data_IF_827214000102
#
_entry.id   IF_827214000102
#
_cell.length_a   1.000
_cell.length_b   1.000
_cell.length_c   1.000
_cell.angle_alpha   90.00
_cell.angle_beta   90.00
_cell.angle_gamma   90.00
#
_symmetry.space_group_name_H-M   'P 1'
#
loop_
_entity.id
_entity.type
_entity.pdbx_description
1 polymer ?
#
# COMPACT_ATOMS: atom_id res chain seq x y z
N UNK A 1 2.83 11.28 -3.64
CA UNK A 1 1.91 11.92 -4.06
C UNK A 1 1.25 13.44 -3.32
N UNK A 2 2.15 13.91 -2.34
CA UNK A 2 1.70 15.60 -2.06
C UNK A 2 2.20 16.07 -3.33
N UNK A 3 3.57 15.83 -3.74
CA UNK A 3 3.83 16.76 -4.57
C UNK A 3 2.73 16.54 -6.09
N UNK A 4 2.22 15.41 -5.86
CA UNK A 4 1.45 15.67 -7.55
C UNK A 4 0.33 16.14 -7.24
N UNK A 5 -0.15 15.84 -6.12
CA UNK A 5 -1.72 16.94 -5.76
C UNK A 5 -1.84 17.88 -5.70
N UNK A 6 -0.11 18.65 -5.23
CA UNK A 6 -0.11 20.29 -5.47
C UNK A 6 0.18 20.94 -6.79
N UNK A 7 1.22 19.94 -7.42
CA UNK A 7 1.39 19.76 -9.19
C UNK A 7 -0.19 20.11 -9.68
N UNK A 8 -0.97 19.37 -9.22
CA UNK A 8 -2.24 19.22 -9.86
C UNK A 8 -2.97 20.38 -9.57
N UNK A 9 -3.27 20.92 -8.32
CA UNK A 9 -4.02 21.84 -7.78
C UNK A 9 -3.53 23.11 -8.74
N UNK A 10 -2.19 23.48 -8.43
CA UNK A 10 -1.65 24.58 -9.08
C UNK A 10 -2.04 24.55 -11.27
N UNK A 11 -1.60 23.25 -11.51
CA UNK A 11 -1.58 23.36 -12.89
C UNK A 11 -3.38 23.65 -13.17
N UNK A 12 -4.46 23.39 -12.55
CA UNK A 12 -5.80 23.37 -12.18
C UNK A 12 -6.01 24.88 -12.34
N UNK A 13 -5.38 25.03 -11.41
CA UNK A 13 -5.37 26.76 -10.83
C UNK A 13 -4.38 27.45 -12.32
N UNK A 14 -3.69 26.96 -12.89
CA UNK A 14 -3.36 28.33 -13.76
C UNK A 14 -4.20 27.93 -15.15
N UNK A 15 -4.63 26.78 -15.41
CA UNK A 15 -5.76 26.34 -16.56
C UNK A 15 -6.70 27.44 -16.10
N UNK A 16 -7.91 27.08 -15.04
CA UNK A 16 -8.47 28.05 -14.90
C UNK A 16 -8.74 29.79 -14.85
N UNK A 17 -7.27 29.54 -14.65
CA UNK A 17 -7.09 31.74 -14.84
C UNK A 17 -6.73 31.65 -15.93
N UNK A 18 -6.22 30.96 -17.00
CA UNK A 18 -5.90 31.11 -18.46
C UNK A 18 -7.26 30.80 -19.35
N UNK A 19 -7.84 29.66 -19.06
CA UNK A 19 -9.34 29.91 -19.70
C UNK A 19 -10.04 30.67 -19.21
N UNK A 20 -10.44 31.12 -17.83
CA UNK A 20 -11.34 31.77 -17.70
C UNK A 20 -11.47 33.30 -18.08
N UNK A 21 -10.15 33.91 -18.32
CA UNK A 21 -10.06 35.02 -18.58
C UNK A 21 -10.13 34.96 -20.28
N UNK A 22 -10.51 33.51 -21.02
CA UNK A 22 -10.48 33.62 -22.77
C UNK A 22 -11.61 33.10 -22.96
N UNK A 23 -12.64 32.85 -22.36
CA UNK A 23 -13.76 32.36 -22.61
C UNK A 23 -15.07 32.96 -21.93
N UNK A 24 -15.72 33.62 -22.21
CA UNK A 24 -16.94 34.54 -21.55
C UNK A 24 -18.04 33.29 -21.12
N UNK A 25 -18.72 33.02 -22.06
CA UNK A 25 -19.53 31.73 -21.90
C UNK A 25 -19.26 30.59 -20.82
N UNK A 26 -17.87 30.13 -20.50
CA UNK A 26 -17.50 29.59 -19.73
C UNK A 26 -16.62 29.98 -18.09
N UNK A 27 -16.43 30.68 -18.70
CA UNK A 27 -16.13 32.43 -17.45
C UNK A 27 -16.98 31.79 -15.98
N UNK A 28 -17.90 32.33 -16.01
CA UNK A 28 -18.26 32.21 -14.68
C UNK A 28 -18.31 30.90 -13.77
N UNK A 29 -18.55 29.87 -14.61
CA UNK A 29 -18.56 28.05 -13.70
C UNK A 29 -16.97 28.03 -13.65
N UNK A 30 -16.02 28.47 -14.35
CA UNK A 30 -14.67 28.41 -14.23
C UNK A 30 -13.99 29.03 -13.12
N UNK A 31 -14.30 29.94 -12.80
CA UNK A 31 -14.75 31.28 -11.66
C UNK A 31 -15.10 30.47 -10.43
N UNK A 32 -16.17 30.32 -10.47
CA UNK A 32 -17.14 29.95 -9.34
C UNK A 32 -16.87 28.77 -8.61
N UNK A 33 -16.40 27.65 -9.24
CA UNK A 33 -15.86 25.92 -9.13
C UNK A 33 -14.67 25.51 -9.29
N UNK A 34 -14.15 26.15 -10.25
CA UNK A 34 -12.73 26.20 -11.08
C UNK A 34 -11.61 26.45 -9.84
N UNK A 35 -11.41 27.82 -10.10
CA UNK A 35 -10.53 28.22 -8.88
C UNK A 35 -10.52 27.80 -7.09
N UNK A 36 -11.74 27.80 -6.73
CA UNK A 36 -11.96 27.20 -5.35
C UNK A 36 -12.23 25.58 -5.21
N UNK A 37 -12.07 25.13 -6.01
CA UNK A 37 -11.83 23.82 -6.33
C UNK A 37 -9.66 23.64 -6.20
N UNK A 38 -9.56 24.30 -6.44
CA UNK A 38 -8.03 24.15 -6.92
C UNK A 38 -7.10 24.92 -6.30
N UNK A 39 -7.53 25.97 -5.29
CA UNK A 39 -7.17 26.45 -4.62
C UNK A 39 -7.20 25.16 -3.31
N UNK A 40 -8.53 24.59 -2.78
CA UNK A 40 -8.66 23.16 -2.12
C UNK A 40 -8.05 22.62 -2.67
N UNK A 41 -7.22 22.26 -3.08
CA UNK A 41 -6.36 20.68 -3.75
C UNK A 41 -5.30 21.31 -3.56
N UNK A 42 -4.93 23.18 -3.40
CA UNK A 42 -3.72 23.09 -3.23
C UNK A 42 -3.40 22.87 -1.63
N UNK A 43 -4.03 23.65 -0.95
CA UNK A 43 -4.34 23.67 0.48
C UNK A 43 -3.83 22.18 0.94
N UNK A 44 -4.90 21.17 0.46
CA UNK A 44 -5.26 19.91 1.13
C UNK A 44 -3.49 19.58 0.52
N UNK A 45 -2.90 19.76 -0.40
CA UNK A 45 -1.45 19.50 -1.08
C UNK A 45 -0.21 20.06 0.09
N UNK A 46 -0.46 21.04 0.62
CA UNK A 46 -0.05 21.50 1.55
C UNK A 46 0.32 21.32 2.91
N UNK A 47 -1.03 20.71 3.19
CA UNK A 47 -1.31 20.23 4.70
C UNK A 47 -1.18 18.57 5.13
N UNK A 48 -1.30 18.20 3.44
CA UNK A 48 -1.00 16.38 3.39
C UNK A 48 0.51 16.59 4.15
N UNK A 49 1.09 15.73 5.25
CA UNK A 49 2.43 15.04 5.25
C UNK A 49 2.74 14.02 4.22
N UNK A 50 4.20 14.29 4.07
CA UNK A 50 4.68 13.45 3.51
C UNK A 50 4.68 12.11 4.16
N UNK A 51 4.38 10.91 3.53
CA UNK A 51 4.11 9.33 4.53
C UNK A 51 5.83 9.26 4.84
N UNK A 52 5.97 8.85 6.50
CA UNK A 52 7.10 8.25 6.22
C UNK A 52 7.69 6.94 6.26
N UNK A 53 6.67 6.38 5.17
CA UNK A 53 7.01 5.13 4.34
C UNK A 53 7.48 4.20 5.12
N UNK A 54 8.69 3.86 5.49
CA UNK A 54 9.31 2.84 6.20
C UNK A 54 10.15 2.74 7.46
N UNK A 55 9.44 2.43 8.49
CA UNK A 55 10.44 3.09 9.77
C UNK A 55 10.82 1.61 9.88
N UNK A 56 12.79 1.23 10.20
CA UNK A 56 13.24 0.09 10.82
C UNK A 56 13.49 0.47 12.22
N UNK A 57 13.20 0.05 13.55
CA UNK A 57 13.71 0.08 14.70
C UNK A 57 13.48 0.98 15.39
N UNK A 58 11.88 1.77 15.11
CA UNK A 58 11.45 3.51 15.40
C UNK A 58 12.21 2.83 16.99
N UNK A 59 12.26 4.42 17.60
CA UNK A 59 12.89 4.73 18.90
C UNK A 59 12.18 3.87 20.06
N UNK A 60 11.01 3.24 20.15
CA UNK A 60 10.35 2.77 20.76
C UNK A 60 10.96 1.00 20.78
N UNK A 61 11.15 0.54 22.23
CA UNK A 61 11.81 -0.42 22.51
C UNK A 61 10.60 -1.80 21.65
N UNK A 62 9.34 -1.57 21.87
CA UNK A 62 8.94 -2.74 21.10
C UNK A 62 8.29 -2.93 19.78
N UNK A 63 8.70 -1.23 19.44
CA UNK A 63 8.23 -1.68 17.26
C UNK A 63 9.45 -2.00 16.71
N UNK A 64 9.54 -3.17 16.04
CA UNK A 64 10.67 -3.51 14.97
C UNK A 64 10.26 -3.06 13.67
N UNK A 65 9.06 -3.03 13.47
CA UNK A 65 9.23 -2.42 11.61
C UNK A 65 7.71 -1.50 11.80
N UNK A 66 7.91 -0.85 11.25
CA UNK A 66 6.52 0.44 10.61
C UNK A 66 6.54 0.49 9.39
N UNK A 67 5.76 -0.24 8.40
CA UNK A 67 5.07 -0.21 7.13
C UNK A 67 4.01 0.36 7.16
N UNK A 68 4.10 1.98 6.55
CA UNK A 68 2.95 2.78 6.45
C UNK A 68 1.93 2.60 5.48
N UNK A 69 1.90 1.67 4.44
CA UNK A 69 1.21 1.52 3.30
C UNK A 69 0.63 -0.09 2.93
N UNK A 70 0.46 -0.75 3.70
CA UNK A 70 0.17 -2.78 2.93
C UNK A 70 -1.27 -2.03 2.77
N UNK A 71 -1.72 -2.67 1.87
CA UNK A 71 -2.94 -3.72 1.26
C UNK A 71 -3.03 -4.76 1.60
N UNK A 72 -4.37 -4.69 2.13
CA UNK A 72 -4.91 -6.42 2.61
C UNK A 72 -7.01 -6.13 1.92
N UNK A 73 -6.87 -7.23 1.06
CA UNK A 73 -8.04 -7.17 0.32
C UNK A 73 -8.19 -5.98 -0.25
N UNK A 74 -9.34 -5.02 0.12
CA UNK A 74 -9.45 -3.38 -0.50
C UNK A 74 -9.49 -2.43 1.14
N UNK A 75 -8.77 -2.66 1.95
CA UNK A 75 -8.31 -1.94 2.80
C UNK A 75 -6.80 -1.51 3.02
N UNK A 76 -6.38 -0.02 3.17
CA UNK A 76 -5.42 0.24 3.29
C UNK A 76 -4.95 0.28 4.84
N UNK A 77 -3.98 -0.52 5.00
CA UNK A 77 -3.23 -0.32 6.69
C UNK A 77 -1.89 -0.05 6.96
N UNK A 78 -1.93 0.52 7.93
CA UNK A 78 -0.31 0.95 8.68
C UNK A 78 0.20 -0.75 9.62
N UNK A 79 0.89 -1.40 8.91
CA UNK A 79 1.62 -2.61 9.77
C UNK A 79 2.35 -2.46 10.64
N UNK A 80 2.43 -2.67 11.86
CA UNK A 80 2.89 -2.67 13.12
C UNK A 80 3.77 -3.72 13.59
N UNK A 81 4.70 -4.06 13.70
CA UNK A 81 5.70 -5.25 13.48
C UNK A 81 6.02 -5.02 14.75
N UNK A 82 5.28 -5.52 15.99
CA UNK A 82 6.01 -5.69 17.40
C UNK A 82 7.41 -7.04 17.53
N UNK A 83 7.56 -7.33 18.97
CA UNK A 83 8.42 -8.80 19.11
C UNK A 83 7.77 -9.37 18.95
N UNK A 84 6.18 -10.11 19.32
CA UNK A 84 5.73 -10.86 19.52
C UNK A 84 4.09 -10.75 18.34
N UNK A 85 3.98 -9.97 17.91
CA UNK A 85 2.60 -10.08 17.26
C UNK A 85 2.72 -8.70 15.90
N UNK A 86 2.07 -8.77 14.87
CA UNK A 86 1.59 -7.94 14.24
C UNK A 86 0.26 -7.12 14.08
N UNK A 87 0.32 -6.49 14.40
CA UNK A 87 -0.66 -5.33 14.04
C UNK A 87 -0.70 -4.43 12.70
N UNK A 88 -2.29 -4.62 12.43
CA UNK A 88 -2.79 -3.83 10.91
C UNK A 88 -3.53 -2.79 11.71
N UNK A 89 -3.40 -1.45 11.50
CA UNK A 89 -4.00 -0.42 11.20
C UNK A 89 -4.88 -0.14 10.60
N UNK A 90 -6.12 -0.16 10.72
CA UNK A 90 -7.18 0.08 9.17
C UNK A 90 -6.58 2.05 8.69
N UNK A 91 -6.24 2.63 8.20
CA UNK A 91 -6.00 3.54 7.47
C UNK A 91 -7.54 4.01 6.61
N UNK A 92 -7.95 3.38 5.98
CA UNK A 92 -8.70 3.56 4.89
C UNK A 92 -9.18 2.89 3.97
N UNK A 93 -10.51 2.48 3.17
CA UNK A 93 -10.92 1.56 2.18
C UNK A 93 -10.52 2.22 1.17
N UNK A 94 -9.69 0.98 0.05
CA UNK A 94 -9.94 1.56 -1.40
C UNK A 94 -10.81 1.59 -1.95
N UNK A 95 -12.05 1.14 -1.63
CA UNK A 95 -13.40 1.45 -1.95
C UNK A 95 -13.98 3.03 -1.53
N UNK A 96 -13.51 3.29 -0.24
CA UNK A 96 -14.04 4.68 -0.12
C UNK A 96 -12.88 5.75 -1.30
N UNK A 97 -11.95 5.70 -1.81
CA UNK A 97 -11.00 6.34 -2.49
C UNK A 97 -11.81 6.11 -4.07
N UNK A 98 -12.69 5.03 -4.52
CA UNK A 98 -13.04 4.82 -5.82
C UNK A 98 -14.38 5.31 -5.76
N UNK A 99 -15.09 5.00 -4.82
CA UNK A 99 -16.23 5.52 -4.79
C UNK A 99 -16.63 7.51 -4.38
N UNK A 100 -15.67 7.85 -3.71
CA UNK A 100 -15.24 9.20 -3.41
C UNK A 100 -14.96 10.04 -4.80
N UNK A 101 -14.10 9.49 -5.09
CA UNK A 101 -13.65 10.32 -6.91
C UNK A 101 -14.57 9.39 -7.86
N UNK A 102 -15.39 8.65 -8.03
CA UNK A 102 -16.95 8.21 -8.99
C UNK A 102 -17.72 9.55 -8.55
N UNK A 103 -17.98 9.87 -7.15
CA UNK A 103 -19.15 10.61 -6.68
C UNK A 103 -18.82 12.13 -7.33
N UNK A 104 -17.50 12.52 -6.88
CA UNK A 104 -17.04 13.92 -7.44
C UNK A 104 -16.73 13.64 -8.86
N UNK A 105 -16.33 12.52 -9.64
CA UNK A 105 -16.42 12.63 -10.94
C UNK A 105 -17.91 12.64 -11.79
N UNK A 106 -18.97 12.14 -11.55
CA UNK A 106 -20.28 12.93 -11.61
C UNK A 106 -20.61 13.88 -11.00
N UNK A 107 -20.81 14.73 -10.21
CA UNK A 107 -21.02 15.29 -9.78
C UNK A 107 -20.44 16.48 -10.32
N UNK A 108 -19.28 16.57 -10.73
CA UNK A 108 -18.45 17.51 -11.63
C UNK A 108 -18.62 17.26 -13.21
N UNK A 109 -19.06 16.60 -13.44
CA UNK A 109 -19.81 16.11 -14.85
C UNK A 109 -21.25 16.86 -15.04
N UNK A 110 -22.01 16.58 -14.62
CA UNK A 110 -23.13 17.25 -14.01
C UNK A 110 -23.21 19.41 -14.37
N UNK A 111 -22.18 19.60 -13.81
CA UNK A 111 -21.55 21.10 -13.65
C UNK A 111 -21.02 21.58 -14.80
N UNK A 112 -19.89 21.00 -15.39
CA UNK A 112 -18.70 21.20 -16.18
C UNK A 112 -18.27 20.44 -17.29
N UNK A 113 -19.08 18.99 -17.56
CA UNK A 113 -19.09 18.06 -18.09
C UNK A 113 -17.82 17.24 -18.42
N UNK A 114 -17.42 17.52 -19.40
CA UNK A 114 -16.19 16.44 -18.81
C UNK A 114 -14.90 16.73 -17.99
N UNK A 115 -14.31 18.49 -18.46
CA UNK A 115 -13.83 19.10 -17.64
C UNK A 115 -14.19 18.62 -16.13
N UNK A 116 -15.16 19.28 -15.66
CA UNK A 116 -15.75 18.64 -14.17
C UNK A 116 -15.55 17.56 -14.06
N UNK A 117 -15.99 16.33 -14.53
CA UNK A 117 -15.19 14.94 -14.19
C UNK A 117 -13.95 14.87 -13.58
N UNK A 118 -12.87 15.22 -14.33
CA UNK A 118 -11.73 14.92 -13.96
C UNK A 118 -11.50 16.07 -12.92
N UNK A 119 -11.86 17.02 -12.56
CA UNK A 119 -11.61 18.08 -11.51
C UNK A 119 -12.15 16.86 -10.13
N UNK A 120 -13.54 16.48 -10.42
CA UNK A 120 -14.10 15.60 -9.68
C UNK A 120 -13.50 14.67 -9.07
N UNK A 121 -12.68 13.92 -9.99
CA UNK A 121 -12.25 12.63 -10.34
C UNK A 121 -10.77 12.63 -8.94
N UNK A 122 -10.04 13.57 -9.55
CA UNK A 122 -8.88 14.07 -8.77
C UNK A 122 -8.89 15.16 -7.65
N UNK A 123 -9.67 16.01 -7.41
CA UNK A 123 -10.32 15.98 -5.88
C UNK A 123 -11.14 15.13 -4.91
N UNK A 124 -11.41 13.92 -5.60
CA UNK A 124 -11.87 12.50 -4.87
C UNK A 124 -10.42 11.74 -4.16
N UNK A 125 -9.97 11.47 -5.02
CA UNK A 125 -8.36 11.19 -5.13
C UNK A 125 -7.66 12.11 -3.88
N UNK A 126 -7.44 13.17 -4.35
CA UNK A 126 -6.83 14.32 -3.18
C UNK A 126 -7.26 14.16 -1.76
N UNK A 127 -8.77 14.42 -1.39
CA UNK A 127 -9.29 14.16 -0.27
C UNK A 127 -9.07 12.75 0.46
N UNK A 128 -8.96 11.47 -0.20
CA UNK A 128 -8.83 10.14 0.14
C UNK A 128 -7.02 10.63 0.43
N UNK A 129 -6.40 10.97 0.04
CA UNK A 129 -4.99 10.90 0.60
C UNK A 129 -4.93 11.75 1.60
N UNK A 130 -5.31 13.04 1.28
CA UNK A 130 -5.68 13.54 3.00
C UNK A 130 -6.03 13.36 3.83
N UNK A 131 -7.55 12.20 4.06
CA UNK A 131 -8.44 11.58 5.06
C UNK A 131 -7.11 10.54 5.41
N UNK A 132 -6.69 10.00 4.94
CA UNK A 132 -5.61 8.93 5.04
C UNK A 132 -4.94 9.30 5.75
N UNK A 133 -4.19 10.30 5.62
CA UNK A 133 -2.78 11.21 6.22
C UNK A 133 -3.49 11.04 7.71
N UNK A 134 -4.59 12.19 8.20
CA UNK A 134 -4.89 12.85 8.96
C UNK A 134 -4.92 11.42 9.81
N UNK A 135 -6.10 10.28 9.47
CA UNK A 135 -6.04 8.89 10.22
C UNK A 135 -4.80 8.62 10.93
N UNK A 136 -3.51 7.92 9.85
CA UNK A 136 -2.51 8.30 10.40
C UNK A 136 -1.80 9.13 11.22
N UNK A 137 -1.84 10.32 11.14
CA UNK A 137 -1.33 11.37 12.48
C UNK A 137 -1.85 11.17 13.87
N UNK A 138 -3.59 10.72 13.39
CA UNK A 138 -4.19 10.17 14.82
C UNK A 138 -3.42 9.33 15.59
N UNK A 139 -2.87 8.20 14.75
CA UNK A 139 -2.60 6.63 15.23
C UNK A 139 -0.99 6.79 15.54
N UNK A 140 -0.45 8.19 15.23
CA UNK A 140 0.77 8.11 15.46
C UNK A 140 1.67 8.37 16.69
N UNK A 141 1.19 7.86 17.73
CA UNK A 141 1.68 7.78 18.86
C UNK A 141 1.84 6.13 19.49
N UNK A 142 2.96 5.93 19.89
CA UNK A 142 3.36 4.71 20.36
C UNK A 142 2.35 4.00 20.73
N UNK A 143 1.52 4.24 22.27
CA UNK A 143 0.28 3.82 22.55
C UNK A 143 -1.09 3.68 21.58
N UNK A 144 -1.06 4.50 20.73
CA UNK A 144 -2.26 4.28 19.52
C UNK A 144 -1.76 3.17 18.21
N UNK A 145 -0.33 2.77 18.36
CA UNK A 145 0.12 1.65 17.60
C UNK A 145 -0.14 0.32 17.37
N UNK A 146 0.14 0.59 19.19
CA UNK A 146 0.06 -0.62 20.33
C UNK A 146 -1.35 -1.40 20.59
N UNK A 147 -2.56 -0.30 20.91
CA UNK A 147 -3.53 -0.42 21.18
C UNK A 147 -4.44 -1.27 20.20
N UNK A 148 -5.33 -1.81 19.87
CA UNK A 148 -6.63 -2.31 18.59
C UNK A 148 -7.71 -1.52 19.20
N UNK A 149 -7.73 -0.90 17.80
CA UNK A 149 -9.34 0.08 17.25
C UNK A 149 -9.86 -0.72 16.36
N UNK A 150 -11.21 -0.20 16.10
CA UNK A 150 -12.53 -0.45 15.09
C UNK A 150 -12.00 -0.99 13.83
N UNK A 151 -12.08 -2.42 13.31
CA UNK A 151 -11.57 -3.00 12.36
C UNK A 151 -10.03 -3.04 12.47
N UNK A 152 -9.16 -3.10 13.29
CA UNK A 152 -7.93 -3.54 13.09
C UNK A 152 -7.50 -5.23 13.56
N UNK A 153 -6.80 -5.69 12.87
CA UNK A 153 -6.22 -7.25 13.22
C UNK A 153 -4.86 -7.05 13.62
N UNK A 154 -5.13 -7.93 14.66
CA UNK A 154 -4.39 -8.09 15.33
C UNK A 154 -3.69 -9.91 15.27
N UNK A 155 -2.59 -9.88 14.78
CA UNK A 155 -2.25 -11.78 14.43
C UNK A 155 -0.27 -11.73 15.63
N UNK A 156 -1.17 -13.22 16.45
CA UNK A 156 -0.14 -13.92 16.90
C UNK A 156 1.09 -14.18 16.01
N UNK A 157 2.20 -13.82 16.03
CA UNK A 157 3.41 -14.94 15.32
C UNK A 157 3.07 -16.37 15.88
N UNK A 158 2.76 -16.50 16.63
CA UNK A 158 2.65 -18.17 16.85
C UNK A 158 1.38 -18.41 16.50
N UNK A 159 0.61 -17.67 15.69
CA UNK A 159 -0.75 -18.67 14.88
C UNK A 159 -0.28 -18.42 13.47
N UNK A 160 1.11 -18.22 12.94
CA UNK A 160 1.75 -17.83 11.46
C UNK A 160 2.35 -19.77 11.94
N UNK A 161 1.94 -20.35 10.53
CA UNK A 161 2.79 -20.98 10.23
C UNK A 161 4.20 -20.82 9.30
N UNK A 162 3.46 -19.74 8.35
CA UNK A 162 4.96 -19.87 7.47
C UNK A 162 4.35 -18.13 7.11
N UNK A 163 5.75 -17.78 7.10
CA UNK A 163 5.79 -15.76 6.27
C UNK A 163 6.49 -15.71 5.08
N UNK A 164 5.94 -15.78 3.85
CA UNK A 164 6.44 -15.59 2.56
C UNK A 164 6.65 -14.39 1.85
N UNK A 165 7.43 -13.54 1.67
CA UNK A 165 7.94 -12.52 1.02
C UNK A 165 8.33 -12.96 -0.66
N UNK A 166 7.32 -12.54 -1.39
CA UNK A 166 7.33 -12.46 -2.83
C UNK A 166 6.87 -11.54 -3.52
N UNK A 167 7.98 -10.93 -4.10
CA UNK A 167 8.38 -9.58 -4.81
C UNK A 167 7.78 -8.70 -4.09
N UNK A 168 6.67 -7.71 -4.21
CA UNK A 168 5.99 -7.18 -3.02
C UNK A 168 5.02 -7.28 -2.24
N UNK A 169 4.74 -8.49 -2.33
CA UNK A 169 3.58 -9.19 -1.20
C UNK A 169 4.39 -9.97 -0.23
N UNK A 170 3.65 -9.81 1.09
CA UNK A 170 3.93 -10.51 2.28
C UNK A 170 2.59 -11.33 2.33
N UNK A 171 2.93 -12.61 2.42
CA UNK A 171 2.33 -13.58 2.76
C UNK A 171 2.04 -13.95 3.77
N UNK A 172 1.24 -14.12 5.13
CA UNK A 172 0.87 -14.35 6.57
C UNK A 172 0.33 -15.43 6.19
N UNK A 173 0.70 -17.03 6.22
CA UNK A 173 -0.16 -18.11 6.63
C UNK A 173 -0.38 -18.67 7.85
N UNK A 174 -1.51 -18.82 7.89
CA UNK A 174 -2.05 -19.75 9.46
C UNK A 174 -2.82 -20.66 9.14
N UNK A 175 -2.86 -21.90 10.10
CA UNK A 175 -3.96 -22.77 10.17
C UNK A 175 -5.41 -22.55 9.61
N UNK A 176 -5.71 -21.65 10.11
CA UNK A 176 -7.25 -20.91 9.86
C UNK A 176 -7.46 -20.15 8.01
N UNK A 177 -6.11 -19.50 7.63
CA UNK A 177 -6.55 -19.28 6.25
C UNK A 177 -4.99 -18.57 5.69
N UNK A 178 -5.07 -17.81 4.55
CA UNK A 178 -3.70 -16.86 4.60
C UNK A 178 -4.17 -15.31 4.26
N UNK A 179 -3.56 -14.25 4.67
CA UNK A 179 -3.60 -12.88 4.93
C UNK A 179 -2.24 -12.59 3.23
N UNK A 180 -2.91 -11.49 2.68
CA UNK A 180 -2.11 -11.29 1.88
C UNK A 180 -1.92 -9.49 2.25
N UNK A 181 -0.57 -9.28 1.94
CA UNK A 181 -0.69 -7.56 2.32
C UNK A 181 0.65 -7.40 1.30
N UNK A 182 0.23 -6.47 0.26
CA UNK A 182 0.85 -5.50 -0.72
C UNK A 182 1.53 -4.23 -0.36
N UNK A 183 2.83 -4.05 -0.69
CA UNK A 183 3.45 -3.14 -0.26
C UNK A 183 3.97 -2.34 -1.63
N UNK A 184 4.30 -1.10 -1.41
CA UNK A 184 4.88 -0.71 -2.73
C UNK A 184 5.98 -0.77 -3.19
N UNK A 185 6.40 -0.85 -4.43
CA UNK A 185 7.75 -1.61 -5.01
C UNK A 185 9.30 -0.92 -4.05
N UNK A 186 10.01 -2.05 -3.75
CA UNK A 186 11.18 -1.55 -3.66
C UNK A 186 11.28 -1.97 -2.10
N UNK A 187 10.43 -1.83 -1.70
CA UNK A 187 10.36 -2.27 0.40
C UNK A 187 10.63 -3.35 0.62
N UNK A 188 10.32 -4.70 -0.17
CA UNK A 188 10.52 -6.29 0.03
C UNK A 188 11.99 -6.29 0.68
N UNK A 189 12.87 -5.49 -0.31
CA UNK A 189 14.34 -5.84 -0.05
C UNK A 189 14.91 -4.96 1.67
N UNK A 190 14.29 -3.89 1.57
CA UNK A 190 14.61 -3.06 2.73
C UNK A 190 14.16 -4.10 4.21
N UNK A 191 13.01 -4.57 4.18
CA UNK A 191 12.32 -4.88 5.14
C UNK A 191 12.08 -6.81 5.36
N UNK A 192 13.11 -7.36 4.36
CA UNK A 192 13.27 -8.80 4.23
C UNK A 192 14.42 -9.07 5.41
N UNK A 193 15.18 -8.62 5.34
CA UNK A 193 16.14 -9.09 7.09
C UNK A 193 15.77 -8.52 8.12
N UNK A 194 14.51 -7.61 8.34
CA UNK A 194 14.11 -7.28 9.53
C UNK A 194 12.47 -8.46 9.76
N UNK A 195 12.52 -9.21 8.45
CA UNK A 195 11.14 -9.97 8.83
C UNK A 195 12.14 -11.50 8.86
N UNK A 196 13.35 -11.48 8.54
CA UNK A 196 14.03 -13.16 8.20
C UNK A 196 14.44 -12.91 10.29
N UNK A 197 15.10 -11.98 11.07
CA UNK A 197 14.75 -11.22 12.17
C UNK A 197 13.94 -12.13 12.94
N UNK A 198 12.66 -11.39 12.44
CA UNK A 198 11.55 -11.56 13.12
C UNK A 198 10.81 -12.99 13.70
N UNK A 199 10.67 -13.41 12.15
CA UNK A 199 10.41 -14.93 12.02
C UNK A 199 10.83 -15.94 11.97
N UNK A 200 12.33 -16.05 12.00
CA UNK A 200 13.31 -16.69 11.85
C UNK A 200 12.68 -17.90 10.69
N UNK A 201 12.92 -18.81 11.52
CA UNK A 201 12.31 -20.47 10.73
C UNK A 201 11.56 -20.30 9.95
N UNK A 202 10.33 -19.27 10.12
CA UNK A 202 9.01 -19.20 9.37
C UNK A 202 9.13 -18.80 8.59
N UNK A 203 10.02 -17.93 8.14
CA UNK A 203 10.24 -17.24 7.40
C UNK A 203 10.82 -17.27 5.85
N UNK A 204 10.12 -17.53 5.07
CA UNK A 204 10.69 -18.04 3.21
C UNK A 204 10.45 -16.84 2.46
N UNK A 205 11.52 -16.66 1.75
CA UNK A 205 11.73 -15.39 0.56
C UNK A 205 11.50 -16.11 -0.92
N UNK A 206 11.69 -15.70 -1.63
CA UNK A 206 11.35 -15.43 -3.64
C UNK A 206 13.21 -16.46 -4.24
N UNK A 207 14.07 -16.60 -3.12
CA UNK A 207 15.30 -17.01 -3.82
C UNK A 207 15.42 -18.29 -2.80
N UNK A 208 14.99 -18.42 -1.34
CA UNK A 208 14.71 -19.40 -0.58
C UNK A 208 14.18 -20.65 -1.47
N UNK A 209 12.71 -20.06 -1.91
CA UNK A 209 12.04 -20.70 -2.94
C UNK A 209 12.22 -21.34 -4.16
N UNK A 210 13.14 -20.36 -4.80
CA UNK A 210 13.75 -20.91 -6.32
C UNK A 210 15.05 -21.66 -6.26
N UNK A 211 15.51 -21.46 -4.60
CA UNK A 211 16.87 -22.52 -4.72
C UNK A 211 16.10 -23.83 -4.30
N UNK A 212 14.94 -23.94 -3.36
CA UNK A 212 14.28 -24.98 -3.11
C UNK A 212 13.87 -26.21 -4.00
N UNK A 213 13.30 -24.97 -4.89
CA UNK A 213 12.92 -25.99 -6.23
C UNK A 213 14.01 -26.48 -7.17
N UNK A 214 15.06 -25.85 -7.20
CA UNK A 214 16.58 -26.08 -7.80
C UNK A 214 16.88 -27.08 -7.47
N UNK A 215 16.86 -27.52 -6.12
CA UNK A 215 17.65 -28.10 -5.25
C UNK A 215 16.68 -30.19 -5.31
N UNK A 216 15.40 -29.49 -5.75
CA UNK A 216 14.36 -30.54 -5.48
C UNK A 216 14.24 -31.20 -7.25
N UNK A 217 14.69 -30.70 -8.15
CA UNK A 217 15.02 -30.71 -9.10
C UNK A 217 16.10 -31.31 -9.64
N UNK A 218 17.33 -31.29 -9.54
CA UNK A 218 18.63 -32.02 -8.66
C UNK A 218 18.49 -33.49 -8.41
N UNK A 219 18.04 -33.63 -7.11
CA UNK A 219 17.67 -34.61 -6.31
C UNK A 219 17.19 -35.66 -7.21
N UNK A 220 15.51 -35.04 -8.06
CA UNK A 220 15.05 -35.60 -9.06
C UNK A 220 16.07 -36.31 -9.86
N UNK A 221 16.76 -35.77 -10.64
CA UNK A 221 17.58 -35.86 -11.76
C UNK A 221 18.45 -36.90 -11.19
N UNK A 222 19.33 -36.55 -10.14
CA UNK A 222 19.90 -37.91 -9.17
C UNK A 222 19.44 -38.97 -8.92
N UNK A 223 18.28 -39.41 -8.41
CA UNK A 223 17.53 -40.76 -8.26
C UNK A 223 17.17 -41.21 -9.49
N UNK A 224 17.02 -40.58 -11.25
CA UNK A 224 16.95 -40.94 -12.19
C UNK A 224 18.10 -41.47 -12.48
N UNK A 225 19.24 -41.16 -12.32
CA UNK A 225 20.21 -41.47 -13.01
C UNK A 225 21.18 -42.45 -12.59
N UNK A 226 20.06 -43.44 -11.71
CA UNK A 226 21.28 -44.52 -10.98
C UNK A 226 20.28 -45.85 -11.35
N UNK A 227 19.29 -46.13 -12.36
CA UNK A 227 18.99 -47.20 -13.13
C UNK A 227 19.33 -47.86 -14.08
N UNK A 228 20.17 -48.69 -14.64
CA UNK A 228 20.49 -49.39 -16.32
C UNK A 228 21.59 -49.27 -16.21
N UNK A 229 22.43 -49.29 -15.48
CA UNK A 229 23.81 -49.98 -16.28
C UNK A 229 24.13 -51.11 -15.50
N UNK A 230 23.32 -51.95 -15.22
CA UNK A 230 23.29 -53.83 -14.54
C UNK A 230 24.27 -54.36 -15.71
N UNK A 231 25.24 -54.67 -15.99
CA UNK A 231 25.66 -56.13 -16.40
C UNK A 231 24.73 -56.64 -17.53
N UNK A 232 24.99 -56.26 -18.51
CA UNK A 232 25.20 -57.60 -19.68
C UNK A 232 26.40 -58.58 -20.00
N UNK A 233 26.42 -59.69 -18.24
CA UNK A 233 27.30 -60.80 -18.18
C UNK A 233 26.90 -61.88 -19.21
N UNK A 234 27.68 -61.64 -20.16
CA UNK A 234 27.70 -62.93 -20.96
C UNK A 234 26.74 -64.48 -20.92
N UNK A 235 25.95 -64.91 -21.59
CA UNK A 235 26.52 -66.52 -22.90
C UNK A 235 26.57 -66.45 -24.16
#
# INVERSE_FOLDING_TARGET
>A
MRKNILVVGVAMLALALLFGVSYPPAFLFIVLFGIPISILNTILGLITRTPPGLELQPESANIRLIIDRGVVRASIYQLVFLNSKLILKRLTSVMITVILALVLAVVGFEVLGIIGALMGGITGFSLQEFLTQRMRNKIGTEMQLTSLGKNDIEIDYNDLLEVRLVKSRLYLISENGSLTANFPRGYSRKIRPMLADLFETKFTDEESLRAAEAAEKENEKRQHSRSDRGKFSRR
#
